data_IF_163377582073
#
_entry.id   IF_163377582073
#
_cell.length_a   1.000
_cell.length_b   1.000
_cell.length_c   1.000
_cell.angle_alpha   90.00
_cell.angle_beta   90.00
_cell.angle_gamma   90.00
#
_symmetry.space_group_name_H-M   'P 1'
#
loop_
_entity.id
_entity.type
_entity.pdbx_description
1 polymer ?
#
# COMPACT_ATOMS: atom_id res chain seq x y z
N UNK A 1 -22.31 -21.74 -7.67
CA UNK A 1 -21.12 -21.05 -6.53
C UNK A 1 -20.03 -20.17 -7.59
N UNK A 2 -20.24 -18.91 -7.88
CA UNK A 2 -19.31 -18.37 -8.85
C UNK A 2 -17.96 -18.47 -8.40
N UNK A 3 -17.16 -18.64 -9.24
CA UNK A 3 -16.28 -18.53 -9.20
C UNK A 3 -15.21 -17.13 -9.29
N UNK A 4 -14.63 -16.48 -8.11
CA UNK A 4 -14.12 -15.10 -8.51
C UNK A 4 -12.39 -15.91 -7.87
N UNK A 5 -11.71 -14.98 -8.64
CA UNK A 5 -10.09 -14.98 -9.17
C UNK A 5 -9.38 -13.71 -8.83
N UNK A 6 -8.44 -13.98 -8.01
CA UNK A 6 -7.43 -13.03 -7.35
C UNK A 6 -6.51 -11.80 -8.77
N UNK A 7 -5.45 -11.16 -8.03
CA UNK A 7 -4.85 -10.37 -8.99
C UNK A 7 -3.23 -11.47 -9.66
N UNK A 8 -2.68 -11.07 -10.59
CA UNK A 8 -1.96 -11.62 -11.81
C UNK A 8 -0.53 -12.24 -10.47
N UNK A 9 -0.53 -11.40 -9.70
CA UNK A 9 0.91 -11.73 -8.22
C UNK A 9 -0.13 -12.79 -7.11
N UNK A 10 -1.16 -13.12 -7.17
CA UNK A 10 -2.12 -13.65 -5.98
C UNK A 10 -2.47 -15.49 -6.61
N UNK A 11 -1.79 -16.05 -6.94
CA UNK A 11 -1.56 -17.19 -7.48
C UNK A 11 -2.47 -18.36 -6.77
N UNK A 12 -3.56 -18.88 -6.77
CA UNK A 12 -4.09 -19.61 -6.02
C UNK A 12 -5.37 -18.62 -5.15
N UNK A 13 -4.88 -17.13 -4.82
CA UNK A 13 -5.73 -16.63 -4.26
C UNK A 13 -5.60 -16.75 -2.59
N UNK A 14 -4.00 -16.86 -2.42
CA UNK A 14 -3.32 -17.39 -0.90
C UNK A 14 -3.20 -15.87 -0.38
N UNK A 15 -2.84 -14.69 -0.88
CA UNK A 15 -2.70 -13.04 -0.68
C UNK A 15 -3.86 -12.60 -0.05
N UNK A 16 -3.91 -11.83 0.42
CA UNK A 16 -4.93 -10.80 1.07
C UNK A 16 -5.34 -9.92 -0.27
N UNK A 17 -6.42 -9.81 -0.73
CA UNK A 17 -6.40 -8.84 -2.11
C UNK A 17 -7.42 -8.44 -2.21
N UNK A 18 -8.09 -6.62 -1.80
CA UNK A 18 -9.44 -6.28 -1.83
C UNK A 18 -9.25 -5.21 -3.19
N UNK A 19 -10.49 -5.64 -3.47
CA UNK A 19 -10.48 -4.16 -4.45
C UNK A 19 -11.88 -3.36 -3.68
N UNK A 20 -11.87 -2.25 -3.74
CA UNK A 20 -12.23 -0.88 -3.69
C UNK A 20 -13.68 -0.97 -4.45
N UNK A 21 -14.93 -0.79 -4.38
CA UNK A 21 -15.62 -1.18 -4.84
C UNK A 21 -17.17 0.32 -4.42
N UNK A 22 -16.03 0.89 -3.85
CA UNK A 22 -16.67 2.21 -2.77
C UNK A 22 -17.23 2.90 -4.16
N UNK A 23 -16.81 3.37 -5.27
CA UNK A 23 -17.44 4.39 -6.54
C UNK A 23 -18.74 3.62 -6.95
N UNK A 24 -18.44 2.69 -7.40
CA UNK A 24 -19.96 1.66 -7.73
C UNK A 24 -20.73 1.62 -6.69
N UNK A 25 -20.90 1.34 -5.91
CA UNK A 25 -22.22 1.14 -4.77
C UNK A 25 -22.36 2.41 -4.51
N UNK A 26 -21.65 3.33 -4.79
CA UNK A 26 -22.31 5.41 -4.84
C UNK A 26 -23.26 5.49 -5.96
N UNK A 27 -22.44 5.47 -6.84
CA UNK A 27 -23.22 5.02 -8.06
C UNK A 27 -24.63 4.30 -8.26
N UNK A 28 -24.37 3.42 -7.78
CA UNK A 28 -25.64 1.79 -7.94
C UNK A 28 -26.74 2.75 -7.16
N UNK A 29 -26.54 2.69 -5.46
CA UNK A 29 -27.46 3.06 -4.76
C UNK A 29 -28.26 4.73 -5.38
N UNK A 30 -27.11 5.66 -5.95
CA UNK A 30 -27.81 6.60 -6.30
C UNK A 30 -28.95 6.44 -7.71
N UNK A 31 -28.69 5.47 -8.50
CA UNK A 31 -29.39 5.76 -9.66
C UNK A 31 -30.73 4.42 -8.73
N UNK A 32 -30.19 3.27 -8.08
CA UNK A 32 -31.62 2.80 -7.45
C UNK A 32 -32.47 3.15 -6.45
N UNK A 33 -31.85 4.28 -5.69
CA UNK A 33 -32.99 4.73 -4.95
C UNK A 33 -33.21 6.13 -5.16
N UNK A 34 -33.09 6.75 -6.13
CA UNK A 34 -33.60 7.87 -7.00
C UNK A 34 -34.57 7.42 -7.78
N UNK A 35 -35.79 8.42 -7.46
CA UNK A 35 -37.33 8.01 -7.91
C UNK A 35 -37.78 7.02 -7.67
N UNK A 36 -37.14 6.18 -6.63
CA UNK A 36 -37.73 4.54 -6.45
C UNK A 36 -39.53 5.15 -5.73
N UNK A 37 -40.06 4.34 -6.30
CA UNK A 37 -41.74 4.37 -5.67
C UNK A 37 -41.63 3.79 -4.47
N UNK A 38 -41.29 4.48 -2.99
CA UNK A 38 -42.00 3.63 -1.64
C UNK A 38 -43.16 2.90 -1.60
N UNK A 39 -44.30 3.75 -2.01
CA UNK A 39 -45.35 3.09 -1.92
C UNK A 39 -46.21 3.64 -2.74
N UNK A 40 -47.68 2.60 -3.93
CA UNK A 40 -48.08 3.27 -4.60
C UNK A 40 -49.61 3.02 -3.74
N UNK A 41 -50.62 3.78 -3.83
CA UNK A 41 -51.84 3.82 -3.88
C UNK A 41 -52.27 3.45 -2.16
N UNK A 42 -51.53 3.59 -1.26
CA UNK A 42 -51.59 3.18 0.10
C UNK A 42 -52.56 3.93 1.09
N UNK A 43 -53.33 3.82 1.30
CA UNK A 43 -54.51 4.46 2.20
C UNK A 43 -54.51 6.08 1.71
N UNK A 44 -54.36 5.70 0.28
CA UNK A 44 -54.50 7.22 -0.69
C UNK A 44 -53.39 7.98 -0.64
N UNK A 45 -52.23 7.47 -0.39
CA UNK A 45 -51.29 7.89 -0.78
C UNK A 45 -50.11 7.50 -1.50
N UNK A 46 -49.55 7.99 -2.21
CA UNK A 46 -48.12 7.54 -3.18
C UNK A 46 -47.29 8.18 -2.81
N UNK A 47 -46.20 7.87 -2.60
CA UNK A 47 -44.67 8.46 -1.84
C UNK A 47 -43.71 7.59 -2.89
N UNK A 48 -42.32 8.80 -3.11
CA UNK A 48 -41.24 8.70 -4.48
C UNK A 48 -40.82 9.47 -3.60
N UNK A 49 -39.07 8.62 -3.67
CA UNK A 49 -38.05 9.93 -4.03
C UNK A 49 -37.54 10.80 -4.50
N UNK A 50 -36.70 11.28 -4.52
CA UNK A 50 -36.11 12.44 -4.50
C UNK A 50 -34.75 11.88 -6.03
N UNK A 51 -34.68 12.26 -7.20
CA UNK A 51 -33.70 11.96 -7.99
C UNK A 51 -32.12 11.86 -7.25
N UNK A 52 -31.79 12.55 -5.74
CA UNK A 52 -30.47 12.86 -5.56
C UNK A 52 -30.17 12.52 -4.13
N UNK A 53 -30.38 11.23 -3.91
CA UNK A 53 -29.64 10.51 -2.91
C UNK A 53 -28.32 10.69 -2.25
N UNK A 54 -28.12 11.21 -1.30
CA UNK A 54 -26.55 11.41 -0.71
C UNK A 54 -26.44 9.69 -0.01
N UNK A 55 -25.67 9.18 -0.90
CA UNK A 55 -24.93 8.09 -0.56
C UNK A 55 -23.12 8.24 -0.34
N UNK A 56 -23.20 7.88 1.48
CA UNK A 56 -22.20 7.54 1.89
C UNK A 56 -21.25 6.45 2.52
N UNK A 57 -19.81 6.14 2.71
CA UNK A 57 -19.26 4.86 3.75
C UNK A 57 -18.49 3.87 2.12
N UNK A 58 -17.99 2.99 2.40
CA UNK A 58 -16.76 2.31 1.82
C UNK A 58 -17.59 0.74 1.74
N UNK A 59 -17.17 0.47 -0.24
CA UNK A 59 -17.27 -0.69 0.30
C UNK A 59 -15.92 -1.42 -0.51
N UNK A 60 -15.89 -2.71 -0.34
CA UNK A 60 -14.83 -3.39 -1.00
C UNK A 60 -15.10 -5.26 -1.52
N UNK A 61 -14.32 -5.88 -2.15
CA UNK A 61 -14.72 -6.82 -2.19
C UNK A 61 -13.41 -7.83 -2.15
N UNK A 62 -13.32 -8.97 -1.51
CA UNK A 62 -11.88 -9.89 -1.46
C UNK A 62 -12.32 -11.12 -1.94
N UNK A 63 -11.18 -11.84 -2.31
CA UNK A 63 -11.57 -13.30 -2.87
C UNK A 63 -11.02 -14.24 -1.84
N UNK A 64 -11.25 -15.19 -1.17
CA UNK A 64 -10.67 -15.97 0.10
C UNK A 64 -11.39 -17.01 -0.53
N UNK A 65 -10.10 -18.19 -0.69
CA UNK A 65 -10.58 -20.02 -1.07
C UNK A 65 -11.62 -20.05 -2.02
N UNK A 66 -11.59 -19.30 -2.99
CA UNK A 66 -13.09 -19.37 -3.88
C UNK A 66 -14.32 -18.73 -3.35
N UNK A 67 -14.02 -18.10 -2.33
CA UNK A 67 -15.39 -17.19 -1.76
C UNK A 67 -15.03 -15.98 -1.51
N UNK A 68 -15.65 -15.41 -2.32
CA UNK A 68 -16.45 -13.56 -2.32
C UNK A 68 -16.69 -13.28 -1.20
N UNK A 69 -15.73 -11.95 -0.42
CA UNK A 69 -16.53 -11.77 1.16
C UNK A 69 -16.50 -10.41 0.51
N UNK A 70 -17.70 -9.66 1.10
CA UNK A 70 -17.88 -8.70 0.42
C UNK A 70 -17.83 -8.30 2.30
N UNK A 71 -17.11 -6.78 1.83
CA UNK A 71 -16.95 -5.34 3.39
C UNK A 71 -17.96 -4.31 2.86
N UNK A 72 -18.71 -4.03 3.20
CA UNK A 72 -20.05 -3.08 2.89
C UNK A 72 -20.20 -2.64 4.16
N UNK A 73 -19.83 -0.38 4.23
CA UNK A 73 -20.25 0.26 5.64
C UNK A 73 -21.02 1.46 4.40
N UNK A 74 -22.15 1.01 4.10
CA UNK A 74 -22.84 2.10 3.70
C UNK A 74 -23.83 3.11 4.43
N UNK A 75 -23.79 4.00 4.07
CA UNK A 75 -24.83 4.90 4.72
C UNK A 75 -25.98 5.72 3.57
N UNK A 76 -26.90 5.98 3.50
CA UNK A 76 -28.16 6.94 2.62
C UNK A 76 -28.85 7.58 3.18
N UNK A 77 -28.72 9.15 2.78
CA UNK A 77 -29.90 9.89 3.06
C UNK A 77 -31.05 10.06 1.76
N UNK A 78 -31.96 9.85 1.84
CA UNK A 78 -33.16 10.20 0.91
C UNK A 78 -34.17 11.16 1.46
N UNK A 79 -34.04 12.19 0.43
CA UNK A 79 -35.62 13.00 0.37
C UNK A 79 -36.71 12.24 -0.74
N UNK A 80 -37.79 12.47 0.45
CA UNK A 80 -39.07 11.65 -0.43
C UNK A 80 -40.13 12.59 -0.41
N UNK A 81 -41.41 12.70 -1.74
CA UNK A 81 -42.60 13.65 -1.82
C UNK A 81 -43.73 12.50 -1.82
N UNK A 82 -44.66 12.85 -0.62
CA UNK A 82 -45.57 12.02 -0.83
C UNK A 82 -46.88 12.97 -1.49
N UNK A 83 -47.62 12.30 -2.00
CA UNK A 83 -49.13 12.59 -2.85
C UNK A 83 -50.03 12.03 -2.14
N UNK A 84 -51.12 12.34 -2.09
CA UNK A 84 -52.55 12.33 -1.90
C UNK A 84 -53.55 12.23 -2.93
N UNK A 85 -54.31 10.70 -3.49
CA UNK A 85 -54.99 10.53 -4.68
C UNK A 85 -56.15 11.21 -4.88
N UNK A 86 -56.48 11.20 -3.70
CA UNK A 86 -57.98 12.29 -3.71
C UNK A 86 -58.24 13.63 -4.45
N UNK A 87 -57.18 14.34 -4.11
CA UNK A 87 -56.83 15.65 -5.20
C UNK A 87 -55.67 16.03 -5.93
N UNK A 88 -54.23 14.77 -6.09
CA UNK A 88 -53.90 14.77 -7.00
C UNK A 88 -52.46 16.01 -6.67
N UNK A 89 -53.17 16.81 -6.12
CA UNK A 89 -52.13 18.33 -5.99
C UNK A 89 -51.47 18.75 -4.90
N UNK A 90 -52.24 17.63 -3.62
CA UNK A 90 -51.37 18.08 -1.80
C UNK A 90 -50.37 16.89 -1.59
N UNK A 91 -49.26 17.53 -1.45
CA UNK A 91 -47.86 17.45 -1.25
C UNK A 91 -47.18 17.60 0.09
N UNK A 92 -46.23 16.41 0.47
CA UNK A 92 -45.29 16.79 1.23
C UNK A 92 -44.06 16.27 1.28
N UNK A 93 -42.89 16.80 1.61
CA UNK A 93 -41.71 16.47 1.81
C UNK A 93 -41.24 15.97 3.40
N UNK A 94 -40.28 14.72 2.47
CA UNK A 94 -39.83 14.31 4.54
C UNK A 94 -38.07 13.78 3.95
N UNK A 95 -37.21 13.09 5.03
CA UNK A 95 -36.02 12.59 4.66
C UNK A 95 -36.29 11.03 5.30
N UNK A 96 -35.59 10.30 4.50
CA UNK A 96 -35.38 9.27 5.44
C UNK A 96 -33.92 8.85 5.20
N UNK A 97 -33.43 8.34 6.89
CA UNK A 97 -31.47 8.32 6.47
C UNK A 97 -31.55 6.63 7.24
N UNK A 98 -30.76 5.95 6.26
CA UNK A 98 -30.64 4.33 6.58
C UNK A 98 -28.84 4.67 6.94
N UNK A 99 -28.57 3.93 8.24
CA UNK A 99 -26.84 4.02 8.54
C UNK A 99 -26.49 2.70 8.38
N UNK A 100 -25.42 1.76 8.97
CA UNK A 100 -24.93 1.05 9.00
C UNK A 100 -25.37 -0.23 7.93
N UNK A 101 -25.50 0.05 6.57
CA UNK A 101 -25.77 -0.81 5.58
C UNK A 101 -24.27 -1.47 5.08
N UNK A 102 -24.58 -2.98 5.59
CA UNK A 102 -23.40 -4.00 5.55
C UNK A 102 -24.52 -5.09 5.14
N UNK A 103 -23.65 -5.93 4.87
CA UNK A 103 -24.06 -7.40 4.36
C UNK A 103 -24.87 -8.19 5.13
N UNK A 104 -24.68 -7.97 6.29
CA UNK A 104 -25.19 -8.73 7.42
C UNK A 104 -26.19 -7.81 8.11
N UNK A 105 -26.48 -6.55 8.09
CA UNK A 105 -27.04 -5.56 8.67
C UNK A 105 -28.77 -5.93 7.78
N UNK A 106 -28.31 -5.71 6.06
CA UNK A 106 -29.25 -6.32 5.45
C UNK A 106 -29.94 -7.55 4.89
N UNK A 107 -28.99 -8.49 5.41
CA UNK A 107 -29.80 -9.79 5.51
C UNK A 107 -30.91 -10.04 6.27
N UNK A 108 -30.40 -9.25 8.00
CA UNK A 108 -30.95 -9.42 9.34
C UNK A 108 -32.09 -8.65 9.67
N UNK A 109 -31.75 -7.09 8.28
CA UNK A 109 -33.05 -6.07 8.55
C UNK A 109 -32.55 -5.33 9.42
N UNK A 110 -31.07 -4.84 10.14
CA UNK A 110 -30.68 -4.67 11.51
C UNK A 110 -29.89 -3.85 11.09
N UNK A 111 -30.51 -2.58 10.42
CA UNK A 111 -29.60 -1.33 10.00
C UNK A 111 -30.53 -0.21 10.98
N UNK A 112 -30.12 0.67 11.33
CA UNK A 112 -30.81 2.03 11.36
C UNK A 112 -31.24 2.73 10.65
N UNK A 113 -32.55 3.23 10.72
CA UNK A 113 -33.38 3.71 9.86
C UNK A 113 -34.13 5.03 10.58
N UNK A 114 -34.11 6.46 10.03
CA UNK A 114 -35.04 7.22 10.94
C UNK A 114 -35.73 8.13 9.50
N UNK A 115 -36.88 8.28 9.83
CA UNK A 115 -37.37 8.87 8.86
C UNK A 115 -38.84 10.38 9.51
N UNK A 116 -38.44 11.25 9.23
CA UNK A 116 -38.84 12.12 9.50
C UNK A 116 -39.46 13.51 8.40
N UNK A 117 -40.78 14.54 8.44
CA UNK A 117 -40.99 15.43 7.56
C UNK A 117 -40.44 16.29 7.32
N UNK A 118 -39.89 17.44 6.60
CA UNK A 118 -39.09 18.29 5.91
C UNK A 118 -40.09 19.65 5.83
N UNK A 119 -39.71 20.88 6.66
CA UNK A 119 -40.75 21.60 5.88
C UNK A 119 -40.22 22.70 4.61
N UNK A 120 -40.92 22.58 3.78
CA UNK A 120 -40.46 22.92 2.59
C UNK A 120 -41.92 24.04 2.67
N UNK A 121 -41.56 25.15 1.63
CA UNK A 121 -42.44 26.27 1.30
C UNK A 121 -43.46 25.76 -0.41
N UNK A 122 -44.54 24.98 0.13
CA UNK A 122 -45.29 24.43 -1.10
C UNK A 122 -46.72 25.94 -1.33
N UNK A 123 -46.90 25.28 -2.35
CA UNK A 123 -48.41 26.26 -2.70
C UNK A 123 -49.18 25.92 -1.34
N UNK A 124 -50.06 27.00 -0.69
CA UNK A 124 -51.16 26.24 -0.10
C UNK A 124 -52.40 25.79 -0.57
N UNK A 125 -52.29 25.63 -1.73
CA UNK A 125 -53.28 24.81 -2.45
C UNK A 125 -52.66 23.21 -2.50
N UNK A 126 -51.58 23.37 -2.80
CA UNK A 126 -50.48 22.03 -3.10
C UNK A 126 -50.11 21.45 -1.48
N UNK A 127 -50.33 22.03 -0.49
CA UNK A 127 -49.94 21.63 0.73
C UNK A 127 -50.66 20.76 1.90
N UNK A 128 -50.29 19.42 2.49
CA UNK A 128 -50.78 18.23 3.14
C UNK A 128 -51.09 19.60 4.35
N UNK A 129 -52.17 18.80 4.55
CA UNK A 129 -52.38 19.56 6.39
C UNK A 129 -51.95 18.52 7.78
N UNK A 130 -51.77 19.27 8.30
CA UNK A 130 -50.62 18.68 9.35
C UNK A 130 -50.73 17.14 9.66
N UNK A 131 -52.52 16.81 10.24
CA UNK A 131 -52.39 15.54 10.13
C UNK A 131 -52.24 14.43 8.59
N UNK A 132 -52.68 15.13 7.67
CA UNK A 132 -52.40 14.38 6.37
C UNK A 132 -50.73 14.03 6.36
N UNK A 133 -49.66 15.33 6.70
CA UNK A 133 -48.09 15.43 6.99
C UNK A 133 -47.90 13.43 7.73
N UNK A 134 -48.98 13.81 8.73
CA UNK A 134 -48.20 12.76 9.77
C UNK A 134 -48.49 11.21 9.43
N UNK A 135 -49.99 11.07 8.50
CA UNK A 135 -50.33 9.61 7.92
C UNK A 135 -49.51 9.57 6.98
N UNK A 136 -49.38 10.48 5.84
CA UNK A 136 -47.73 10.41 5.09
C UNK A 136 -46.14 9.49 5.58
N UNK A 137 -46.02 10.52 6.77
CA UNK A 137 -45.15 10.00 7.50
C UNK A 137 -45.34 8.32 8.10
N UNK A 138 -46.16 8.20 8.22
CA UNK A 138 -46.39 6.61 9.27
C UNK A 138 -46.75 6.07 8.27
N UNK A 139 -47.11 6.14 6.95
CA UNK A 139 -46.93 5.11 5.77
C UNK A 139 -45.76 4.84 5.45
N UNK A 140 -44.84 6.03 5.28
CA UNK A 140 -43.13 6.05 5.10
C UNK A 140 -42.64 4.87 6.10
N UNK A 141 -43.00 4.93 7.56
CA UNK A 141 -42.21 4.11 8.62
C UNK A 141 -42.66 2.67 7.84
N UNK A 142 -44.48 2.31 7.90
CA UNK A 142 -44.97 1.05 7.91
C UNK A 142 -44.45 0.35 6.51
N UNK A 143 -44.92 0.90 5.38
CA UNK A 143 -44.81 0.77 4.32
C UNK A 143 -44.02 0.62 3.75
N UNK A 144 -43.24 2.01 3.18
CA UNK A 144 -42.06 2.67 2.11
C UNK A 144 -41.17 2.05 2.56
N UNK A 145 -40.67 1.86 3.83
CA UNK A 145 -39.41 0.86 4.22
C UNK A 145 -39.02 -0.48 3.99
N UNK A 146 -40.06 -1.08 3.15
CA UNK A 146 -40.11 -2.63 2.42
C UNK A 146 -39.40 -2.26 1.28
N UNK A 147 -40.07 -1.50 0.16
CA UNK A 147 -38.82 -0.71 -0.68
C UNK A 147 -37.79 -0.35 -0.71
N UNK A 148 -37.35 0.23 0.11
CA UNK A 148 -36.07 0.47 0.73
C UNK A 148 -35.07 -0.81 1.13
N UNK A 149 -35.51 -1.53 1.41
CA UNK A 149 -35.16 -2.86 1.95
C UNK A 149 -35.12 -3.98 0.79
N UNK A 150 -35.78 -3.28 -0.16
CA UNK A 150 -35.84 -4.42 -1.36
C UNK A 150 -34.21 -4.13 -2.28
N UNK A 151 -34.09 -2.67 -2.51
CA UNK A 151 -33.69 -1.86 -3.14
C UNK A 151 -32.14 -2.49 -2.16
N UNK A 152 -32.06 -2.49 -0.77
CA UNK A 152 -30.56 -3.08 -0.61
C UNK A 152 -30.17 -4.03 -0.70
N UNK A 153 -31.28 -5.19 -0.87
CA UNK A 153 -31.27 -6.49 -1.00
C UNK A 153 -30.88 -6.89 -2.05
N UNK A 154 -31.16 -5.95 -3.60
CA UNK A 154 -31.09 -6.54 -4.28
C UNK A 154 -29.52 -5.65 -4.93
N UNK A 155 -28.90 -4.54 -4.02
CA UNK A 155 -27.48 -3.67 -4.08
C UNK A 155 -26.75 -5.32 -3.56
N UNK A 156 -26.87 -5.54 -2.35
CA UNK A 156 -25.80 -6.60 -1.94
C UNK A 156 -25.75 -7.56 -2.97
N UNK A 157 -26.77 -8.21 -3.34
CA UNK A 157 -26.60 -9.55 -4.98
C UNK A 157 -25.90 -8.76 -5.77
N UNK A 158 -26.29 -7.57 -6.35
CA UNK A 158 -25.61 -7.06 -7.87
C UNK A 158 -23.99 -6.95 -7.60
N UNK A 159 -23.72 -6.45 -6.05
CA UNK A 159 -22.60 -6.55 -5.41
C UNK A 159 -21.59 -8.01 -6.01
N UNK A 160 -22.09 -8.69 -5.45
CA UNK A 160 -22.01 -10.09 -5.71
C UNK A 160 -21.50 -10.83 -6.98
N UNK A 161 -22.39 -10.23 -7.88
CA UNK A 161 -22.52 -10.49 -9.25
C UNK A 161 -21.45 -9.97 -9.76
N UNK A 162 -21.22 -8.00 -9.30
CA UNK A 162 -20.58 -7.22 -10.18
C UNK A 162 -19.23 -7.96 -10.48
N UNK A 163 -18.60 -8.76 -9.10
CA UNK A 163 -17.55 -9.34 -9.03
C UNK A 163 -16.91 -10.61 -10.13
N UNK A 164 -18.70 -11.40 -9.82
CA UNK A 164 -18.38 -13.01 -10.95
C UNK A 164 -18.67 -12.75 -12.06
N UNK A 165 -19.24 -11.56 -12.74
CA UNK A 165 -19.47 -11.16 -14.38
C UNK A 165 -17.95 -12.19 -15.07
N UNK A 166 -18.52 -13.29 -15.61
CA UNK A 166 -17.57 -14.50 -16.51
C UNK A 166 -16.92 -13.35 -17.65
N UNK A 167 -17.16 -12.41 -18.17
CA UNK A 167 -16.58 -11.59 -19.39
C UNK A 167 -15.49 -10.45 -18.59
N UNK A 168 -15.96 -9.98 -17.64
CA UNK A 168 -14.82 -9.53 -17.11
C UNK A 168 -13.74 -10.26 -16.48
N UNK A 169 -14.37 -10.94 -15.73
CA UNK A 169 -13.03 -12.23 -15.42
C UNK A 169 -11.81 -13.21 -16.63
N UNK A 170 -12.70 -13.23 -18.17
CA UNK A 170 -12.09 -13.61 -19.07
C UNK A 170 -11.50 -12.18 -19.77
N UNK A 171 -11.82 -11.12 -19.66
CA UNK A 171 -11.57 -10.01 -20.18
C UNK A 171 -9.83 -9.95 -18.95
N UNK A 172 -10.11 -10.07 -17.92
CA UNK A 172 -8.77 -9.77 -16.69
C UNK A 172 -7.83 -11.00 -17.47
N UNK A 173 -8.68 -12.16 -17.32
CA UNK A 173 -7.55 -13.53 -17.70
C UNK A 173 -7.05 -13.00 -18.79
N UNK A 174 -7.24 -12.26 -19.79
CA UNK A 174 -6.50 -12.20 -21.25
C UNK A 174 -5.32 -11.39 -20.98
N UNK A 175 -5.70 -10.02 -19.86
CA UNK A 175 -4.97 -9.42 -19.93
C UNK A 175 -3.33 -9.87 -18.77
N UNK A 176 -4.27 -11.02 -17.93
CA UNK A 176 -2.96 -11.20 -17.24
C UNK A 176 -2.12 -12.24 -18.29
N UNK A 177 -2.84 -13.28 -19.42
CA UNK A 177 -1.77 -13.93 -20.13
C UNK A 177 -1.11 -12.81 -20.88
N UNK A 178 -1.74 -11.46 -21.51
CA UNK A 178 -0.87 -11.11 -22.11
C UNK A 178 0.17 -10.35 -21.08
N UNK A 179 0.56 -9.73 -20.30
CA UNK A 179 1.16 -9.07 -19.32
C UNK A 179 2.04 -10.07 -19.22
N UNK A 180 1.89 -11.32 -18.61
CA UNK A 180 2.88 -12.39 -18.44
C UNK A 180 3.69 -13.13 -19.57
N UNK A 181 3.19 -12.91 -20.76
CA UNK A 181 3.99 -12.78 -22.14
C UNK A 181 4.87 -11.58 -21.64
N UNK A 182 4.82 -10.73 -21.53
CA UNK A 182 5.11 -9.32 -22.31
C UNK A 182 6.79 -9.05 -20.86
N UNK A 183 6.32 -10.26 -19.39
CA UNK A 183 7.32 -9.84 -18.67
C UNK A 183 8.30 -10.79 -19.39
N UNK A 184 7.71 -12.46 -19.48
CA UNK A 184 8.79 -13.08 -20.03
C UNK A 184 9.85 -12.86 -21.37
N UNK A 185 9.10 -11.87 -22.47
CA UNK A 185 9.94 -11.20 -23.35
C UNK A 185 11.09 -10.35 -22.92
N UNK A 186 10.26 -9.48 -22.22
CA UNK A 186 11.27 -8.66 -21.27
C UNK A 186 12.71 -9.24 -20.57
N UNK A 187 12.18 -10.19 -20.22
CA UNK A 187 13.16 -11.46 -18.75
C UNK A 187 14.19 -11.55 -19.91
N UNK A 188 14.00 -12.05 -21.16
CA UNK A 188 14.74 -12.86 -22.28
C UNK A 188 15.48 -11.91 -23.38
N UNK A 189 15.20 -10.36 -23.39
CA UNK A 189 15.69 -9.31 -23.95
C UNK A 189 16.27 -9.14 -23.09
N UNK A 190 16.39 -8.65 -21.90
CA UNK A 190 17.51 -8.50 -20.82
C UNK A 190 18.42 -9.57 -20.26
N UNK A 191 17.81 -10.73 -20.73
CA UNK A 191 19.11 -12.09 -20.77
C UNK A 191 19.92 -11.90 -21.60
N UNK A 192 19.57 -11.67 -22.97
CA UNK A 192 20.39 -11.25 -24.45
C UNK A 192 21.19 -10.39 -24.38
N UNK A 193 20.72 -9.09 -23.77
CA UNK A 193 21.34 -8.21 -23.73
C UNK A 193 23.44 -8.01 -22.47
N UNK A 194 22.03 -8.89 -21.23
CA UNK A 194 23.38 -8.64 -20.50
C UNK A 194 24.52 -9.82 -21.11
N UNK A 195 24.05 -10.67 -21.67
CA UNK A 195 25.19 -11.63 -22.22
C UNK A 195 26.09 -10.68 -23.33
N UNK A 196 25.41 -9.90 -24.36
CA UNK A 196 26.34 -9.44 -25.15
C UNK A 196 27.36 -8.24 -24.58
N UNK A 197 26.61 -8.02 -23.66
CA UNK A 197 27.57 -6.53 -22.48
C UNK A 197 28.92 -7.44 -21.95
N UNK A 198 28.29 -8.47 -21.52
CA UNK A 198 29.71 -10.07 -21.20
C UNK A 198 30.33 -10.17 -22.12
N UNK A 199 29.94 -10.48 -23.39
CA UNK A 199 30.53 -10.95 -24.57
C UNK A 199 31.40 -9.59 -24.49
N UNK A 200 31.23 -8.64 -25.11
CA UNK A 200 31.49 -7.33 -25.59
C UNK A 200 33.14 -6.67 -24.30
N UNK A 201 32.46 -7.14 -22.83
CA UNK A 201 33.54 -7.20 -22.04
C UNK A 201 35.05 -7.43 -21.86
N UNK A 202 34.37 -9.32 -22.31
CA UNK A 202 35.48 -10.23 -22.53
C UNK A 202 36.39 -9.39 -23.41
N UNK A 203 35.78 -8.90 -24.79
CA UNK A 203 36.61 -8.67 -25.43
C UNK A 203 37.54 -7.43 -25.66
N UNK A 204 36.92 -6.55 -25.05
CA UNK A 204 37.89 -5.63 -24.64
C UNK A 204 39.09 -6.03 -23.81
N UNK A 205 38.45 -6.74 -22.26
CA UNK A 205 39.66 -7.20 -21.75
C UNK A 205 40.80 -8.11 -21.74
N UNK A 206 40.10 -8.59 -23.16
CA UNK A 206 41.43 -9.99 -24.23
C UNK A 206 42.55 -8.33 -24.98
N UNK A 207 41.76 -7.58 -25.54
CA UNK A 207 42.45 -6.77 -26.49
C UNK A 207 43.48 -5.49 -25.59
N UNK A 208 42.88 -5.00 -24.20
CA UNK A 208 43.16 -4.62 -23.00
C UNK A 208 44.42 -4.86 -22.71
N UNK A 209 44.85 -6.46 -22.51
CA UNK A 209 45.71 -7.44 -22.00
C UNK A 209 46.69 -7.65 -23.18
N UNK A 210 46.14 -7.79 -24.09
CA UNK A 210 47.26 -8.08 -25.09
C UNK A 210 48.07 -5.96 -25.97
N UNK A 211 47.17 -5.18 -25.26
CA UNK A 211 48.16 -4.31 -25.55
C UNK A 211 48.77 -3.43 -24.38
N UNK A 212 48.86 -3.94 -23.21
CA UNK A 212 48.95 -4.09 -22.47
C UNK A 212 50.24 -5.05 -22.14
N UNK A 213 50.51 -6.19 -22.42
CA UNK A 213 51.42 -7.07 -22.98
C UNK A 213 52.80 -6.06 -23.67
N UNK A 214 52.06 -5.31 -25.19
CA UNK A 214 52.48 -4.53 -25.68
C UNK A 214 53.32 -3.84 -25.41
N UNK A 215 52.10 -3.00 -24.58
CA UNK A 215 53.14 -2.02 -23.74
C UNK A 215 54.25 -2.50 -22.77
N UNK A 216 53.97 -3.48 -21.75
CA UNK A 216 55.08 -4.11 -21.06
C UNK A 216 56.65 -4.45 -21.52
N UNK A 217 56.34 -4.43 -22.94
CA UNK A 217 57.39 -4.81 -23.95
C UNK A 217 58.24 -3.51 -24.00
N UNK A 218 57.79 -2.15 -23.94
CA UNK A 218 58.14 -1.21 -24.36
C UNK A 218 58.91 -0.08 -23.30
N UNK A 219 59.30 -0.37 -22.30
CA UNK A 219 59.75 0.70 -21.10
C UNK A 219 59.05 0.66 -19.76
N UNK A 220 59.20 1.51 -18.85
CA UNK A 220 58.65 1.17 -17.33
C UNK A 220 58.10 2.56 -16.76
N UNK A 221 57.78 2.65 -16.04
CA UNK A 221 55.82 3.34 -15.71
C UNK A 221 56.50 4.47 -15.14
N UNK A 222 55.52 5.57 -14.98
CA UNK A 222 55.49 6.68 -13.75
C UNK A 222 53.63 6.86 -13.62
N UNK A 223 53.45 7.67 -12.73
CA UNK A 223 52.17 7.76 -11.52
C UNK A 223 50.50 8.08 -11.47
N UNK A 224 50.25 7.78 -10.99
CA UNK A 224 48.18 8.49 -11.04
C UNK A 224 47.82 9.86 -10.75
N UNK A 225 47.28 10.19 -11.08
CA UNK A 225 46.44 11.13 -10.11
C UNK A 225 44.85 10.91 -10.67
N UNK A 226 43.75 10.99 -9.71
CA UNK A 226 42.49 10.63 -9.94
C UNK A 226 41.86 12.18 -10.94
N UNK A 227 40.44 12.36 -11.19
CA UNK A 227 39.54 13.49 -11.42
C UNK A 227 38.18 13.02 -10.83
N UNK A 228 38.29 14.65 -10.09
CA UNK A 228 36.46 14.16 -9.37
C UNK A 228 35.94 14.74 -10.59
N UNK A 229 34.09 13.90 -10.65
CA UNK A 229 33.39 14.51 -11.34
C UNK A 229 32.07 14.91 -10.74
N UNK A 230 31.82 15.89 -10.93
CA UNK A 230 30.55 16.96 -9.82
C UNK A 230 29.69 16.09 -11.39
N UNK A 231 28.25 15.65 -10.06
CA UNK A 231 27.22 15.43 -11.49
C UNK A 231 26.19 16.58 -12.00
N UNK A 232 25.96 16.49 -12.77
CA UNK A 232 24.81 17.27 -14.04
C UNK A 232 23.85 16.25 -13.92
N UNK A 233 22.92 16.92 -14.27
CA UNK A 233 21.24 16.36 -14.24
C UNK A 233 21.26 16.14 -15.60
N UNK A 234 20.12 15.16 -16.23
CA UNK A 234 19.92 14.87 -17.37
C UNK A 234 19.74 15.27 -18.57
N UNK A 235 20.00 15.84 -19.33
CA UNK A 235 20.33 16.68 -20.46
C UNK A 235 18.61 16.75 -20.59
N UNK A 236 17.71 16.57 -20.69
CA UNK A 236 16.21 16.95 -20.69
C UNK A 236 15.90 17.16 -19.31
N UNK A 237 16.10 17.45 -18.54
CA UNK A 237 15.54 18.02 -17.28
C UNK A 237 16.19 20.23 -17.62
N UNK A 238 15.73 21.09 -18.21
CA UNK A 238 16.18 22.12 -18.54
C UNK A 238 15.00 22.50 -17.25
N UNK A 239 16.16 23.30 -16.26
CA UNK A 239 15.18 24.76 -14.97
C UNK A 239 14.58 23.14 -13.80
N UNK A 240 14.80 21.92 -13.63
CA UNK A 240 14.48 21.28 -12.76
C UNK A 240 12.78 21.55 -12.47
N UNK A 241 11.77 21.69 -13.27
CA UNK A 241 10.51 21.82 -13.22
C UNK A 241 9.66 20.16 -13.65
N UNK A 242 10.03 19.53 -13.86
CA UNK A 242 9.59 18.63 -14.25
C UNK A 242 9.90 17.01 -13.08
N UNK A 243 9.06 16.34 -12.91
CA UNK A 243 9.22 14.97 -11.95
C UNK A 243 10.13 13.94 -12.41
N UNK A 244 11.45 14.12 -11.71
CA UNK A 244 12.65 13.26 -12.28
C UNK A 244 12.91 12.40 -11.01
N UNK A 245 12.46 10.56 -11.06
CA UNK A 245 12.24 10.22 -9.81
C UNK A 245 13.41 9.16 -10.35
N UNK A 246 14.80 9.44 -9.60
CA UNK A 246 15.88 8.43 -10.07
C UNK A 246 16.05 7.14 -8.74
N UNK A 247 15.72 5.83 -8.88
CA UNK A 247 15.69 4.56 -7.95
C UNK A 247 17.13 4.62 -7.35
N UNK A 248 17.35 4.93 -6.64
CA UNK A 248 18.39 4.42 -5.60
C UNK A 248 18.68 3.23 -4.30
N UNK A 249 17.32 2.55 -4.85
CA UNK A 249 17.37 1.25 -4.34
C UNK A 249 18.61 0.30 -4.53
N UNK A 250 19.25 0.37 -5.25
CA UNK A 250 20.74 -0.82 -5.86
C UNK A 250 22.25 -0.09 -5.15
N UNK A 251 21.62 1.24 -5.21
CA UNK A 251 23.41 1.82 -4.36
C UNK A 251 22.84 1.97 -2.43
N UNK A 252 22.05 1.82 -2.05
CA UNK A 252 21.35 2.20 -0.99
C UNK A 252 21.97 0.44 -0.03
N UNK A 253 20.92 -0.35 -0.93
CA UNK A 253 21.18 -1.91 -0.80
C UNK A 253 22.50 -1.92 -0.70
N UNK A 254 23.88 -1.76 -1.91
CA UNK A 254 24.89 -2.17 -1.91
C UNK A 254 25.88 -1.22 -0.88
N UNK A 255 25.87 -0.54 -0.38
CA UNK A 255 26.05 0.89 0.19
C UNK A 255 26.41 0.08 1.42
N UNK A 256 24.75 -0.11 2.11
CA UNK A 256 24.56 -0.99 3.53
C UNK A 256 25.22 -2.38 3.43
N UNK A 257 25.31 -2.73 3.04
CA UNK A 257 25.97 -4.09 2.97
C UNK A 257 27.19 -4.19 3.07
N UNK A 258 27.82 -3.29 2.17
CA UNK A 258 29.52 -2.75 2.29
C UNK A 258 29.46 -2.34 4.08
N UNK A 259 29.15 -1.61 4.26
CA UNK A 259 29.40 -0.68 5.60
C UNK A 259 28.91 -1.60 6.40
N UNK A 260 27.83 -2.19 6.70
CA UNK A 260 27.99 -3.39 7.74
C UNK A 260 29.20 -4.39 7.68
N UNK A 261 29.00 -4.87 6.45
CA UNK A 261 30.52 -5.87 6.07
C UNK A 261 31.85 -5.23 6.19
N UNK A 262 32.26 -4.20 6.57
CA UNK A 262 33.28 -3.48 6.74
C UNK A 262 33.28 -3.31 7.95
N UNK A 263 32.08 -3.25 8.57
CA UNK A 263 32.13 -2.55 9.96
C UNK A 263 32.62 -3.32 11.38
N UNK A 264 33.84 -2.68 12.04
CA UNK A 264 34.15 -3.39 13.12
C UNK A 264 34.10 -2.76 14.45
N UNK A 265 33.02 -3.04 15.17
CA UNK A 265 32.61 -2.59 16.43
C UNK A 265 33.51 -3.18 17.97
N UNK A 266 33.72 -2.43 18.40
CA UNK A 266 34.14 -2.71 20.17
C UNK A 266 33.12 -2.54 21.11
N UNK A 267 33.07 -3.54 21.78
CA UNK A 267 32.11 -3.65 22.87
C UNK A 267 33.17 -3.41 24.16
N UNK A 268 31.97 -3.52 25.55
CA UNK A 268 32.81 -4.12 26.79
C UNK A 268 34.30 -2.72 26.91
N UNK A 269 34.24 -1.54 26.64
CA UNK A 269 35.55 -1.09 26.70
C UNK A 269 36.18 -1.60 26.15
N UNK A 270 36.59 -1.87 24.73
CA UNK A 270 36.97 -2.53 24.12
C UNK A 270 37.28 -3.83 24.02
N UNK A 271 37.18 -4.33 25.02
CA UNK A 271 37.88 -6.20 25.42
C UNK A 271 37.25 -6.89 24.32
N UNK A 272 35.85 -6.42 23.69
CA UNK A 272 35.25 -7.15 22.78
C UNK A 272 35.20 -6.75 21.53
N UNK A 273 35.74 -7.42 20.23
CA UNK A 273 35.31 -6.51 18.68
C UNK A 273 34.11 -7.80 17.95
N UNK A 274 33.38 -6.81 17.51
CA UNK A 274 32.25 -7.02 16.70
C UNK A 274 31.79 -6.89 15.41
N UNK A 275 31.64 -7.87 14.35
CA UNK A 275 31.99 -8.01 12.79
C UNK A 275 30.12 -8.56 12.33
N UNK A 276 29.84 -7.88 11.52
CA UNK A 276 28.68 -8.53 11.00
C UNK A 276 28.73 -9.55 9.85
N UNK A 277 28.10 -10.69 9.27
CA UNK A 277 28.23 -11.24 8.25
C UNK A 277 26.84 -11.53 7.91
N UNK A 278 26.58 -12.33 6.66
CA UNK A 278 25.27 -12.67 6.17
C UNK A 278 24.24 -11.11 5.96
N UNK A 279 24.60 -10.21 5.56
CA UNK A 279 23.71 -9.32 5.71
C UNK A 279 22.97 -8.78 4.72
N UNK A 280 22.09 -8.54 4.56
CA UNK A 280 20.42 -8.55 3.85
C UNK A 280 19.92 -7.30 4.00
N UNK A 281 19.66 -6.37 2.59
CA UNK A 281 18.61 -5.34 2.79
C UNK A 281 18.46 -5.00 1.60
N UNK A 282 16.95 -5.31 2.41
CA UNK A 282 15.52 -4.92 1.14
C UNK A 282 14.83 -3.72 1.72
N UNK A 283 13.72 -3.61 1.05
CA UNK A 283 13.38 -2.14 0.62
C UNK A 283 13.87 -1.54 -0.48
N UNK A 284 12.91 0.03 -0.95
CA UNK A 284 13.17 1.28 -2.00
C UNK A 284 13.78 1.92 -1.34
N UNK A 285 14.27 2.68 -2.08
CA UNK A 285 14.54 4.03 -2.19
C UNK A 285 14.54 4.74 -3.30
N UNK A 286 14.54 5.95 -3.82
CA UNK A 286 14.55 7.06 -4.55
C UNK A 286 14.58 8.23 -4.42
N UNK A 287 15.11 9.27 -5.11
CA UNK A 287 15.53 10.38 -5.34
C UNK A 287 14.30 11.41 -6.41
N UNK A 288 13.87 12.27 -5.52
CA UNK A 288 13.61 13.35 -6.43
C UNK A 288 13.98 14.74 -6.27
N UNK A 289 14.01 15.31 -7.17
CA UNK A 289 14.03 16.69 -7.34
C UNK A 289 12.76 17.50 -7.43
N UNK A 290 12.50 18.67 -6.49
CA UNK A 290 11.76 19.27 -6.35
C UNK A 290 11.88 20.58 -5.91
N UNK A 291 11.61 22.02 -6.70
CA UNK A 291 12.04 23.46 -6.81
C UNK A 291 13.58 23.67 -6.32
N UNK A 292 14.08 22.81 -6.41
CA UNK A 292 15.80 22.56 -6.28
C UNK A 292 16.17 21.79 -5.18
N UNK A 293 14.84 21.59 -4.44
CA UNK A 293 15.89 20.83 -3.42
C UNK A 293 15.63 19.64 -3.78
N UNK A 294 16.75 18.43 -3.22
CA UNK A 294 16.26 17.06 -3.58
C UNK A 294 15.81 16.51 -2.38
N UNK A 295 15.12 15.47 -2.45
CA UNK A 295 14.23 14.68 -1.65
C UNK A 295 14.66 13.07 -1.60
N UNK A 296 14.92 12.49 -0.42
CA UNK A 296 15.31 11.19 -0.77
C UNK A 296 14.25 10.38 0.23
N UNK A 297 13.82 9.62 -0.50
CA UNK A 297 12.32 9.06 -0.13
C UNK A 297 13.28 7.34 0.28
N UNK A 298 12.96 6.79 1.14
CA UNK A 298 13.30 5.21 1.49
C UNK A 298 12.42 4.73 2.62
N UNK A 299 13.07 3.13 2.53
CA UNK A 299 12.07 2.72 3.78
C UNK A 299 12.79 1.22 3.43
N UNK A 300 13.87 0.55 4.26
CA UNK A 300 14.33 -0.21 4.15
C UNK A 300 14.52 -0.78 5.46
N UNK A 301 14.30 -2.18 5.57
CA UNK A 301 15.09 -3.53 6.47
C UNK A 301 16.38 -3.99 6.32
N UNK A 302 16.77 -4.24 7.13
CA UNK A 302 18.40 -4.45 7.23
C UNK A 302 18.25 -5.87 8.77
N UNK A 303 18.94 -7.04 7.84
CA UNK A 303 19.29 -8.40 8.60
C UNK A 303 19.99 -8.37 8.67
N UNK A 304 21.64 -8.80 9.61
CA UNK A 304 22.60 -9.32 9.42
C UNK A 304 22.99 -10.25 10.67
N UNK A 305 23.66 -11.59 10.69
CA UNK A 305 24.24 -12.16 11.69
C UNK A 305 25.25 -11.11 12.58
N UNK A 306 25.81 -11.25 13.53
CA UNK A 306 27.12 -10.64 14.09
C UNK A 306 27.73 -11.75 14.86
N UNK A 307 29.12 -11.33 14.87
CA UNK A 307 30.04 -12.74 15.67
C UNK A 307 30.64 -11.66 16.83
N UNK A 308 31.10 -11.59 17.90
CA UNK A 308 32.22 -11.17 19.05
C UNK A 308 32.83 -11.80 20.07
N UNK A 309 33.60 -11.62 19.74
CA UNK A 309 35.52 -11.82 20.08
C UNK A 309 35.50 -11.26 21.29
N UNK A 310 35.90 -11.70 22.44
CA UNK A 310 35.98 -11.24 23.93
C UNK A 310 37.82 -11.39 23.80
N UNK A 311 38.44 -10.44 23.90
CA UNK A 311 39.71 -10.70 24.64
C UNK A 311 40.48 -10.03 26.23
N UNK A 312 41.18 -10.58 26.93
CA UNK A 312 41.90 -9.72 27.55
C UNK A 312 42.70 -8.93 27.31
N UNK A 313 43.83 -8.43 28.55
CA UNK A 313 44.68 -7.07 28.16
C UNK A 313 45.84 -7.71 27.55
N UNK A 314 46.02 -8.92 27.50
CA UNK A 314 47.02 -9.24 27.02
C UNK A 314 46.86 -9.98 24.98
N UNK A 315 45.54 -10.18 24.94
CA UNK A 315 44.91 -9.90 23.71
C UNK A 315 44.81 -11.68 23.75
N UNK A 316 45.01 -12.72 24.99
CA UNK A 316 44.34 -13.81 25.00
C UNK A 316 42.86 -13.97 25.28
N UNK A 317 42.36 -14.70 23.76
CA UNK A 317 41.09 -15.27 23.55
C UNK A 317 40.39 -16.17 24.69
N UNK A 318 39.19 -14.96 25.51
CA UNK A 318 38.05 -15.32 26.71
C UNK A 318 36.87 -15.88 26.21
N UNK A 319 36.05 -15.59 25.53
CA UNK A 319 35.07 -15.77 24.71
C UNK A 319 34.45 -15.62 23.54
N UNK A 320 33.70 -16.63 22.67
CA UNK A 320 33.17 -15.73 21.45
C UNK A 320 31.64 -16.33 21.57
N UNK A 321 30.74 -15.30 20.91
CA UNK A 321 29.13 -15.30 20.93
C UNK A 321 28.63 -14.98 19.37
N UNK A 322 27.63 -15.36 19.23
CA UNK A 322 26.78 -14.59 17.98
C UNK A 322 26.10 -14.48 18.01
N UNK A 323 24.90 -13.85 17.11
CA UNK A 323 23.63 -13.40 17.07
C UNK A 323 22.94 -12.85 15.90
N UNK A 324 21.84 -12.70 16.13
CA UNK A 324 21.09 -11.77 14.88
C UNK A 324 20.65 -10.16 14.72
N UNK A 325 20.65 -9.36 14.20
CA UNK A 325 20.51 -7.95 14.59
C UNK A 325 19.34 -8.00 13.16
N UNK A 326 18.21 -7.58 13.36
CA UNK A 326 17.16 -7.17 12.71
C UNK A 326 17.07 -5.56 12.90
N UNK A 327 17.09 -4.56 11.83
CA UNK A 327 16.73 -3.48 11.92
C UNK A 327 15.48 -2.96 10.88
N UNK A 328 14.05 -2.60 11.56
CA UNK A 328 12.88 -2.31 11.19
C UNK A 328 12.67 -0.88 10.94
N UNK A 329 12.05 -0.71 9.85
CA UNK A 329 11.07 0.22 10.13
C UNK A 329 12.47 1.89 9.85
N UNK A 330 13.34 1.29 9.01
CA UNK A 330 14.41 2.26 8.73
C UNK A 330 13.74 3.38 7.27
N UNK A 331 13.16 4.38 7.53
CA UNK A 331 12.81 5.24 6.61
C UNK A 331 13.01 6.23 6.87
N UNK A 332 12.98 7.34 5.49
CA UNK A 332 13.37 8.97 5.53
C UNK A 332 12.02 9.63 6.75
N UNK A 333 11.17 8.95 6.72
CA UNK A 333 10.59 9.38 8.42
C UNK A 333 10.70 9.30 9.71
N UNK A 334 11.12 8.39 9.76
CA UNK A 334 11.47 7.51 11.05
C UNK A 334 12.95 7.40 11.88
N UNK A 335 13.73 8.10 11.14
CA UNK A 335 15.16 8.44 11.23
C UNK A 335 15.61 8.48 12.41
N UNK A 336 14.82 8.74 13.43
CA UNK A 336 14.96 9.08 14.88
C UNK A 336 14.10 7.41 16.08
N UNK A 337 13.42 6.76 15.39
CA UNK A 337 12.23 6.11 15.96
C UNK A 337 12.12 4.57 15.17
N UNK A 338 13.47 4.14 14.72
CA UNK A 338 13.43 3.12 14.12
C UNK A 338 13.46 1.82 15.18
N UNK A 339 12.87 0.73 14.61
CA UNK A 339 13.58 -0.67 15.72
C UNK A 339 14.77 -1.40 15.41
N UNK A 340 15.71 -1.34 16.48
CA UNK A 340 16.61 -2.38 16.20
C UNK A 340 16.51 -3.46 17.39
N UNK A 341 16.32 -5.22 16.69
CA UNK A 341 16.15 -6.09 17.72
C UNK A 341 17.65 -6.81 17.51
N UNK A 342 18.19 -7.41 18.51
CA UNK A 342 19.32 -7.93 18.92
C UNK A 342 18.89 -9.37 19.59
N UNK A 343 19.57 -10.41 19.16
CA UNK A 343 19.37 -11.93 19.74
C UNK A 343 20.98 -12.01 19.41
N UNK A 344 21.07 -12.99 20.95
CA UNK A 344 22.67 -13.72 21.09
C UNK A 344 21.84 -14.89 21.51
N UNK A 345 22.95 -15.94 20.89
CA UNK A 345 22.96 -17.21 21.34
C UNK A 345 23.57 -17.80 22.40
N UNK A 346 24.45 -17.23 23.48
CA UNK A 346 25.16 -17.57 24.12
C UNK A 346 24.84 -18.97 25.25
N UNK A 347 25.14 -19.40 25.78
CA UNK A 347 24.93 -21.01 26.28
C UNK A 347 26.04 -20.33 27.58
N UNK A 348 26.77 -20.19 27.99
CA UNK A 348 27.42 -20.24 28.98
C UNK A 348 27.68 -18.50 29.62
N UNK A 349 28.26 -18.16 30.96
CA UNK A 349 28.35 -17.21 31.64
C UNK A 349 29.24 -16.18 30.73
N UNK A 350 30.16 -16.66 30.03
CA UNK A 350 31.50 -15.67 29.28
C UNK A 350 30.38 -14.86 28.10
N UNK A 351 29.63 -15.78 27.38
CA UNK A 351 29.05 -15.57 26.10
C UNK A 351 27.76 -14.62 26.63
N UNK A 352 26.88 -14.93 27.69
CA UNK A 352 25.80 -14.26 28.18
C UNK A 352 26.26 -12.58 28.29
N UNK A 353 27.65 -12.57 28.77
CA UNK A 353 28.06 -11.18 29.07
C UNK A 353 27.98 -10.15 27.39
N UNK A 354 28.58 -10.66 26.98
CA UNK A 354 28.43 -10.30 25.38
C UNK A 354 27.42 -10.53 24.87
N UNK A 355 26.60 -11.19 24.92
CA UNK A 355 25.18 -10.81 24.57
C UNK A 355 24.55 -10.18 25.25
N UNK A 356 24.67 -9.43 26.18
CA UNK A 356 23.87 -8.58 27.24
C UNK A 356 24.40 -7.35 26.69
N UNK A 357 25.76 -7.21 26.75
CA UNK A 357 26.69 -6.20 26.14
C UNK A 357 26.28 -5.66 24.61
N UNK A 358 26.12 -6.98 24.05
CA UNK A 358 25.58 -6.51 22.44
C UNK A 358 23.75 -5.82 23.03
N UNK A 359 23.20 -5.96 23.68
CA UNK A 359 21.87 -5.73 23.64
C UNK A 359 21.76 -4.39 24.19
N UNK A 360 23.13 -3.67 24.75
CA UNK A 360 22.70 -2.64 25.02
C UNK A 360 23.81 -1.37 24.66
N UNK A 361 24.61 -2.30 24.24
CA UNK A 361 25.43 -0.97 23.45
C UNK A 361 25.68 -1.20 21.75
N UNK A 362 25.41 -1.92 21.03
CA UNK A 362 25.39 -2.20 19.99
C UNK A 362 24.07 -1.24 19.24
N UNK A 363 22.54 -1.08 19.73
CA UNK A 363 22.04 -0.19 19.40
C UNK A 363 21.97 1.19 18.92
N UNK A 364 23.19 2.24 19.85
CA UNK A 364 23.85 3.01 19.96
C UNK A 364 24.78 3.52 18.72
N UNK A 365 25.30 2.36 18.61
CA UNK A 365 26.70 2.08 17.46
C UNK A 365 26.02 1.81 16.39
N UNK A 366 25.01 0.74 16.10
CA UNK A 366 24.20 0.90 14.33
C UNK A 366 23.65 2.36 14.46
N UNK A 367 22.89 2.95 15.74
CA UNK A 367 22.67 4.61 15.08
C UNK A 367 23.81 5.09 14.24
N UNK A 368 25.06 5.43 14.94
CA UNK A 368 26.01 6.13 13.90
C UNK A 368 26.58 5.48 12.93
N UNK A 369 26.37 4.06 12.70
CA UNK A 369 26.41 3.77 11.43
C UNK A 369 25.00 4.03 10.48
N UNK A 370 24.21 4.20 10.92
CA UNK A 370 23.04 4.31 9.65
C UNK A 370 23.00 6.17 9.54
N UNK A 371 23.67 6.41 10.61
CA UNK A 371 23.85 8.11 10.65
C UNK A 371 24.56 8.46 9.65
N UNK A 372 25.89 8.16 9.60
CA UNK A 372 26.40 8.55 8.16
C UNK A 372 26.45 7.71 7.01
N UNK A 373 25.47 6.70 7.02
CA UNK A 373 24.47 6.33 5.60
C UNK A 373 23.87 7.54 5.36
N UNK A 374 23.03 8.16 6.01
CA UNK A 374 21.98 8.81 5.71
C UNK A 374 22.43 10.06 5.05
N UNK A 375 23.69 10.74 6.02
CA UNK A 375 24.63 11.59 5.23
C UNK A 375 25.31 11.73 4.03
N UNK A 376 25.84 10.47 4.04
CA UNK A 376 26.18 9.99 2.77
C UNK A 376 24.76 10.08 1.65
N UNK A 377 23.91 9.42 1.56
CA UNK A 377 22.56 9.65 1.11
C UNK A 377 22.11 10.91 -0.02
N UNK A 378 22.03 11.82 1.71
CA UNK A 378 22.27 13.18 1.13
C UNK A 378 23.12 14.03 0.42
N UNK A 379 24.65 13.47 0.80
CA UNK A 379 25.22 14.44 -0.28
C UNK A 379 25.62 13.66 -1.69
N UNK A 380 24.81 11.97 -2.13
CA UNK A 380 24.56 11.98 -3.15
C UNK A 380 23.44 12.42 -3.92
N UNK A 381 22.46 12.41 -3.54
CA UNK A 381 21.14 12.64 -3.73
C UNK A 381 21.31 14.11 -4.42
#
# INVERSE_FOLDING_TARGET
MSAAAGSVWNANSWHWEEKSYTKWSREYLQARLGSLKLVEDVDGFSVTTLPTPAVSGEASVSVRKGKTILAVDMAVKLQFEAQLKQDGNRKCRGEISVTDISSESVEDRDYTTSARLTDVDLPAAEAMTAEERQQALAIVKRNGMNAVHAALERFIKDLQEAESNSERLQADKAQREAELQRMQVAEKEKGEEKKAIAEQQKRMDSEMKERARQRAAAQPAPPSQPAQVEGQGSVWNANSYHWEEKPMTRWCRSTLEERFNSAELSLLDGSTTLKFFNVKVDGEASNTIRKGKKLVIFDLTIGADWTATARDEAGVFLADSRGRLDVRDFSSETLDDYEVTIQGDGKVPPQQRIDTAAKTELPEKIKDLLSKFVDDLRARG
#
